data_IF_987577776891
#
_entry.id   IF_987577776891
#
_cell.length_a   1.000
_cell.length_b   1.000
_cell.length_c   1.000
_cell.angle_alpha   90.00
_cell.angle_beta   90.00
_cell.angle_gamma   90.00
#
_symmetry.space_group_name_H-M   'P 1'
#
loop_
_entity.id
_entity.type
_entity.pdbx_description
1 polymer ?
#
# COMPACT_ATOMS: atom_id res chain seq x y z
N UNK A 1 -29.68 -47.32 -17.34
CA UNK A 1 -31.05 -47.38 -18.52
C UNK A 1 -32.07 -47.94 -17.26
N UNK A 2 -33.30 -47.44 -18.25
CA UNK A 2 -34.25 -47.64 -17.02
C UNK A 2 -35.64 -46.54 -17.78
N UNK A 3 -36.57 -46.78 -18.32
CA UNK A 3 -37.07 -46.52 -19.36
C UNK A 3 -39.01 -45.63 -19.23
N UNK A 4 -39.78 -44.40 -18.76
CA UNK A 4 -40.86 -44.19 -19.36
C UNK A 4 -41.74 -44.65 -18.05
N UNK A 5 -42.64 -43.72 -17.97
CA UNK A 5 -43.94 -43.19 -18.70
C UNK A 5 -44.43 -41.44 -18.26
N UNK A 6 -45.00 -40.78 -19.09
CA UNK A 6 -46.00 -40.25 -18.79
C UNK A 6 -47.10 -40.51 -18.45
N UNK A 7 -48.09 -39.57 -18.10
CA UNK A 7 -49.50 -39.34 -18.79
C UNK A 7 -49.72 -37.98 -18.47
N UNK A 8 -51.05 -36.98 -19.43
CA UNK A 8 -51.55 -35.73 -19.28
C UNK A 8 -53.22 -36.68 -18.55
N UNK A 9 -53.87 -35.65 -18.42
CA UNK A 9 -55.07 -35.21 -18.53
C UNK A 9 -55.97 -33.77 -17.82
N UNK A 10 -56.08 -33.04 -17.74
CA UNK A 10 -57.09 -31.85 -17.23
C UNK A 10 -58.29 -32.27 -17.38
N UNK A 11 -59.52 -31.37 -16.99
CA UNK A 11 -59.43 -30.41 -16.05
C UNK A 11 -60.97 -30.32 -15.41
N UNK A 12 -61.52 -29.78 -13.95
CA UNK A 12 -62.73 -29.38 -14.09
C UNK A 12 -62.78 -28.15 -12.93
N UNK A 13 -63.62 -26.94 -13.28
CA UNK A 13 -64.03 -25.42 -12.77
C UNK A 13 -64.76 -25.13 -11.67
N UNK A 14 -64.63 -24.17 -11.08
CA UNK A 14 -65.49 -22.96 -10.57
C UNK A 14 -66.84 -23.48 -9.71
N UNK A 15 -67.52 -22.37 -8.55
CA UNK A 15 -66.74 -20.78 -8.26
C UNK A 15 -66.62 -21.03 -6.80
N UNK A 16 -66.42 -19.82 -6.00
CA UNK A 16 -65.94 -18.09 -6.51
C UNK A 16 -66.73 -17.83 -4.79
N UNK A 17 -65.93 -17.08 -4.77
CA UNK A 17 -66.19 -16.08 -3.94
C UNK A 17 -65.36 -14.77 -3.47
N UNK A 18 -65.50 -13.29 -3.83
CA UNK A 18 -64.51 -12.48 -3.71
C UNK A 18 -64.58 -11.59 -2.13
N UNK A 19 -64.35 -11.21 -1.96
CA UNK A 19 -63.78 -9.61 -0.86
C UNK A 19 -63.22 -8.81 -1.44
N UNK A 20 -63.09 -7.29 -1.45
CA UNK A 20 -62.40 -6.29 -1.67
C UNK A 20 -61.72 -5.71 -0.55
N UNK A 21 -60.20 -5.36 -1.81
CA UNK A 21 -59.48 -4.87 -0.81
C UNK A 21 -58.89 -2.98 -1.41
N UNK A 22 -59.09 -2.15 -0.27
CA UNK A 22 -59.36 -0.85 -1.22
C UNK A 22 -58.21 -0.23 -1.83
N UNK A 23 -58.45 1.10 -2.45
CA UNK A 23 -57.34 1.55 -3.28
C UNK A 23 -55.77 2.17 -2.67
N UNK A 24 -54.64 1.83 -2.66
CA UNK A 24 -53.50 2.98 -2.06
C UNK A 24 -52.98 3.50 -3.12
N UNK A 25 -53.21 5.00 -2.96
CA UNK A 25 -52.74 5.96 -3.99
C UNK A 25 -51.11 5.90 -3.81
N UNK A 26 -50.71 7.45 -4.43
CA UNK A 26 -49.12 6.74 -4.44
C UNK A 26 -48.75 7.48 -3.16
N UNK A 27 -47.62 7.42 -2.48
CA UNK A 27 -46.80 8.30 -1.09
C UNK A 27 -45.49 8.08 -1.75
N UNK A 28 -44.96 9.24 -1.63
CA UNK A 28 -43.40 9.03 -2.06
C UNK A 28 -43.27 9.43 -0.26
N UNK A 29 -42.13 8.62 0.40
CA UNK A 29 -40.79 9.60 1.40
C UNK A 29 -40.79 8.68 2.39
N UNK A 30 -39.23 8.07 2.67
CA UNK A 30 -38.96 7.73 3.87
C UNK A 30 -38.93 6.16 4.25
N UNK A 31 -38.05 5.55 3.13
CA UNK A 31 -37.04 4.14 4.05
C UNK A 31 -35.78 4.83 4.28
N UNK A 32 -35.43 5.26 5.03
CA UNK A 32 -34.14 5.08 6.00
C UNK A 32 -33.23 3.93 5.78
N UNK A 33 -32.89 3.97 4.51
CA UNK A 33 -31.57 3.09 4.46
C UNK A 33 -30.69 2.71 6.08
N UNK A 34 -30.90 2.37 7.05
CA UNK A 34 -30.47 1.96 7.95
C UNK A 34 -29.10 0.81 7.36
N UNK A 35 -28.00 1.92 7.24
CA UNK A 35 -26.54 1.84 7.24
C UNK A 35 -25.96 1.19 8.30
N UNK A 36 -25.92 -0.58 8.68
CA UNK A 36 -25.21 -1.32 9.24
C UNK A 36 -24.12 -0.87 8.92
N UNK A 37 -23.68 0.17 10.04
CA UNK A 37 -22.29 0.36 9.94
C UNK A 37 -21.17 -1.45 10.47
N UNK A 38 -20.94 -1.43 9.42
CA UNK A 38 -20.01 -2.27 9.76
C UNK A 38 -18.94 -1.66 10.49
N UNK A 39 -18.71 -2.11 11.62
CA UNK A 39 -17.62 -1.38 12.78
C UNK A 39 -16.71 -1.64 12.14
N UNK A 40 -15.71 -1.27 11.51
CA UNK A 40 -14.35 -1.05 11.38
C UNK A 40 -13.76 -1.77 12.50
N UNK A 41 -13.25 -3.14 12.37
CA UNK A 41 -12.42 -3.45 13.75
C UNK A 41 -11.71 -2.27 14.45
N UNK A 42 -12.28 -1.35 15.18
CA UNK A 42 -11.27 -0.66 16.04
C UNK A 42 -9.15 -1.25 15.86
N UNK A 43 -8.79 -0.36 15.51
CA UNK A 43 -7.43 -1.55 15.21
C UNK A 43 -6.96 -1.59 16.46
N UNK A 44 -6.73 -2.96 16.86
CA UNK A 44 -6.24 -3.39 18.24
C UNK A 44 -4.79 -2.19 18.75
N UNK A 45 -5.70 -1.21 19.38
CA UNK A 45 -4.46 -0.01 20.68
C UNK A 45 -3.54 -1.15 20.71
N UNK A 46 -2.30 -0.75 19.91
CA UNK A 46 -0.72 -1.19 19.68
C UNK A 46 -0.49 -2.26 20.45
N UNK A 47 0.43 -3.24 20.63
CA UNK A 47 0.98 -4.12 21.50
C UNK A 47 1.14 -3.67 23.18
N UNK A 48 0.03 -3.56 23.91
CA UNK A 48 0.16 -3.48 25.24
C UNK A 48 1.09 -3.98 26.67
N UNK A 49 0.83 -5.29 25.96
CA UNK A 49 1.58 -6.62 27.13
C UNK A 49 2.88 -7.13 25.96
N UNK A 50 3.77 -8.29 26.38
CA UNK A 50 4.90 -8.82 25.69
C UNK A 50 4.40 -9.83 24.22
N UNK A 51 3.27 -10.16 24.77
CA UNK A 51 2.48 -11.31 24.51
C UNK A 51 2.33 -10.82 22.72
N UNK A 52 1.41 -9.68 22.99
CA UNK A 52 0.47 -8.73 21.77
C UNK A 52 1.90 -8.24 21.21
N UNK A 53 2.85 -8.23 21.72
CA UNK A 53 4.75 -7.39 21.20
C UNK A 53 4.72 -8.58 20.14
N UNK A 54 5.17 -9.79 20.60
CA UNK A 54 5.35 -11.22 19.81
C UNK A 54 4.30 -11.21 18.43
N UNK A 55 2.93 -10.77 18.98
CA UNK A 55 2.00 -10.68 17.69
C UNK A 55 2.11 -9.40 17.17
N UNK A 56 2.18 -8.65 17.28
CA UNK A 56 2.05 -7.08 16.23
C UNK A 56 3.56 -7.45 15.43
N UNK A 57 5.18 -8.06 15.71
CA UNK A 57 6.08 -8.20 15.34
C UNK A 57 5.84 -9.59 14.08
N UNK A 58 4.98 -10.18 14.12
CA UNK A 58 4.41 -10.90 13.04
C UNK A 58 3.57 -10.54 11.95
N UNK A 59 2.86 -9.47 12.09
CA UNK A 59 2.41 -8.60 11.28
C UNK A 59 3.06 -8.29 9.93
N UNK A 60 2.88 -8.50 8.85
CA UNK A 60 3.67 -8.27 8.03
C UNK A 60 3.30 -6.26 7.72
N UNK A 61 2.08 -6.01 8.37
CA UNK A 61 2.03 -4.12 7.55
C UNK A 61 2.02 -3.43 9.12
N UNK A 62 2.52 -2.25 8.60
CA UNK A 62 2.22 -1.55 9.78
C UNK A 62 1.25 -0.94 10.26
N UNK A 63 0.16 -0.46 11.15
CA UNK A 63 -1.86 -0.09 11.64
C UNK A 63 -1.51 1.16 11.02
N UNK A 64 -2.55 1.21 10.37
CA UNK A 64 -2.95 2.36 9.62
C UNK A 64 -4.71 2.13 9.79
N UNK A 65 -5.36 3.81 10.12
CA UNK A 65 -6.99 3.76 10.25
C UNK A 65 -7.22 4.80 9.65
N UNK A 66 -8.47 5.25 9.71
CA UNK A 66 -9.26 6.05 8.94
C UNK A 66 -8.81 7.85 9.23
N UNK A 67 -8.13 7.55 10.49
CA UNK A 67 -7.73 9.47 10.81
C UNK A 67 -6.26 9.52 9.38
N UNK A 68 -6.07 8.65 8.71
CA UNK A 68 -4.32 8.11 8.19
C UNK A 68 -5.21 8.30 7.24
N UNK A 69 -6.51 8.38 6.40
CA UNK A 69 -6.54 8.35 5.14
C UNK A 69 -6.68 9.78 4.41
N UNK A 70 -5.80 9.91 3.28
CA UNK A 70 -5.38 10.92 2.81
C UNK A 70 -6.65 11.47 1.56
N UNK A 71 -6.44 12.88 0.93
CA UNK A 71 -7.48 13.06 0.49
C UNK A 71 -7.25 12.80 -1.18
N UNK A 72 -6.78 11.51 -1.12
CA UNK A 72 -6.02 11.54 -2.86
C UNK A 72 -7.43 10.33 -3.37
N UNK A 73 -7.69 10.79 -4.64
CA UNK A 73 -8.99 10.53 -5.70
C UNK A 73 -8.59 10.52 -6.81
N UNK A 74 -9.42 9.80 -7.69
CA UNK A 74 -9.39 9.65 -8.94
C UNK A 74 -9.05 11.00 -9.51
N UNK A 75 -9.34 11.73 -9.26
CA UNK A 75 -9.73 13.54 -9.59
C UNK A 75 -8.82 14.04 -9.08
N UNK A 76 -7.71 13.84 -7.94
CA UNK A 76 -6.95 14.63 -7.50
C UNK A 76 -6.28 13.39 -7.06
N UNK A 77 -5.05 13.13 -8.03
CA UNK A 77 -4.02 11.49 -7.65
C UNK A 77 -3.12 11.97 -6.77
N UNK A 78 -3.01 12.90 -5.87
CA UNK A 78 -1.89 13.74 -5.68
C UNK A 78 -2.10 14.22 -4.30
N UNK A 79 -1.54 13.76 -3.22
CA UNK A 79 -1.33 14.42 -1.56
C UNK A 79 -0.37 14.77 -1.33
N UNK A 80 -0.26 16.23 -0.69
CA UNK A 80 1.03 16.90 -0.73
C UNK A 80 1.42 17.18 0.62
N UNK A 81 2.50 17.16 1.52
CA UNK A 81 3.00 16.52 2.46
C UNK A 81 4.35 17.11 3.13
N UNK A 82 4.66 18.23 3.78
CA UNK A 82 5.78 18.96 4.52
C UNK A 82 5.88 18.12 5.58
N UNK A 83 6.97 17.80 5.82
CA UNK A 83 7.81 17.46 6.99
C UNK A 83 8.10 17.81 7.88
N UNK A 84 8.15 17.63 9.07
CA UNK A 84 8.34 18.34 10.06
C UNK A 84 10.05 18.14 10.91
N UNK A 85 10.72 17.08 9.87
CA UNK A 85 11.74 16.86 9.98
C UNK A 85 12.74 16.76 8.82
N UNK A 86 14.00 16.21 8.39
CA UNK A 86 14.77 15.64 6.88
C UNK A 86 14.59 14.57 6.97
N UNK A 87 14.66 14.41 5.83
CA UNK A 87 14.55 12.84 4.76
C UNK A 87 15.51 13.33 4.01
N UNK A 88 16.74 12.53 4.53
CA UNK A 88 17.99 12.31 3.48
C UNK A 88 17.51 10.88 2.48
N UNK A 89 18.05 11.67 1.35
CA UNK A 89 17.52 10.61 -0.01
C UNK A 89 18.48 10.69 -0.92
N UNK A 90 19.43 10.12 -1.38
CA UNK A 90 20.76 10.06 -2.67
C UNK A 90 21.47 11.11 -2.22
N UNK A 91 21.65 11.28 -1.08
CA UNK A 91 22.64 12.32 -0.43
C UNK A 91 22.39 13.86 -0.74
N UNK A 92 20.56 14.09 -1.20
CA UNK A 92 19.77 15.32 -0.60
C UNK A 92 19.26 14.98 0.24
N UNK A 93 18.25 16.21 1.06
CA UNK A 93 17.56 16.27 2.22
C UNK A 93 16.17 17.20 1.93
N UNK A 94 15.46 16.28 1.63
CA UNK A 94 13.84 16.71 1.68
C UNK A 94 13.22 16.92 2.79
N UNK A 95 12.36 18.13 3.08
CA UNK A 95 11.58 18.78 4.11
C UNK A 95 10.13 18.88 3.57
N UNK A 96 9.78 17.85 2.61
CA UNK A 96 8.80 17.82 1.59
C UNK A 96 8.33 16.54 1.00
N UNK A 97 7.28 15.98 0.58
CA UNK A 97 6.80 14.84 -0.50
C UNK A 97 5.34 14.99 -0.98
N UNK A 98 5.49 14.66 -2.06
CA UNK A 98 3.91 14.10 -2.46
C UNK A 98 3.99 12.57 -3.26
N UNK A 99 3.40 12.13 -2.30
CA UNK A 99 2.22 11.02 -2.34
C UNK A 99 1.23 10.65 -3.80
N UNK A 100 1.44 10.28 -4.92
CA UNK A 100 0.85 10.08 -5.61
C UNK A 100 -0.33 8.43 -5.95
N UNK A 101 -0.62 8.52 -6.14
CA UNK A 101 -2.16 7.00 -6.33
C UNK A 101 -1.56 6.42 -7.20
N UNK A 102 -0.78 6.52 -8.09
CA UNK A 102 -0.07 5.81 -8.89
C UNK A 102 1.23 5.36 -7.89
N UNK A 103 1.38 4.93 -6.87
CA UNK A 103 2.03 4.16 -6.43
C UNK A 103 3.26 4.29 -5.50
N UNK A 104 3.96 5.57 -5.71
CA UNK A 104 5.18 6.20 -5.67
C UNK A 104 4.96 7.57 -4.47
N UNK A 105 6.36 7.82 -4.31
CA UNK A 105 6.15 8.86 -3.39
C UNK A 105 7.30 10.35 -4.72
N UNK A 106 7.20 11.13 -4.62
CA UNK A 106 7.94 12.38 -5.69
C UNK A 106 8.51 13.18 -4.54
N UNK A 107 10.01 13.24 -4.72
CA UNK A 107 10.44 14.89 -3.98
C UNK A 107 10.48 16.19 -5.02
N UNK A 108 9.98 15.64 -6.30
CA UNK A 108 10.59 17.34 -7.66
C UNK A 108 9.47 17.14 -7.97
N UNK A 109 8.80 17.85 -9.18
CA UNK A 109 8.13 17.94 -9.98
C UNK A 109 8.13 16.86 -11.18
N UNK A 110 8.91 16.33 -11.40
CA UNK A 110 9.29 14.88 -12.41
C UNK A 110 9.19 15.04 -14.00
N UNK A 111 8.07 14.17 -14.05
CA UNK A 111 7.82 14.41 -15.92
C UNK A 111 6.39 14.84 -15.99
N UNK A 112 5.97 15.22 -17.26
CA UNK A 112 4.39 15.37 -17.21
C UNK A 112 3.83 14.26 -17.12
N UNK A 113 4.07 13.02 -17.63
CA UNK A 113 4.07 11.85 -18.15
C UNK A 113 5.11 10.62 -18.45
N UNK A 114 4.40 9.36 -17.99
CA UNK A 114 5.58 8.10 -17.91
C UNK A 114 5.11 7.39 -18.91
N UNK A 115 5.97 6.98 -19.81
CA UNK A 115 5.90 5.57 -20.99
C UNK A 115 6.38 4.22 -20.16
N UNK A 116 5.60 3.52 -19.87
CA UNK A 116 5.79 2.20 -19.60
C UNK A 116 6.38 1.18 -20.92
N UNK A 117 7.65 0.73 -20.40
CA UNK A 117 8.28 0.19 -19.35
C UNK A 117 9.31 1.67 -18.89
N UNK A 118 9.22 2.27 -17.92
CA UNK A 118 10.03 3.53 -17.34
C UNK A 118 11.54 3.47 -17.42
N UNK A 119 12.14 3.94 -17.94
CA UNK A 119 13.69 3.82 -17.45
C UNK A 119 14.18 5.36 -17.10
N UNK A 120 14.67 4.58 -15.66
CA UNK A 120 15.70 5.71 -15.12
C UNK A 120 16.95 5.83 -15.40
N UNK A 121 18.21 6.53 -14.48
CA UNK A 121 18.00 7.73 -15.07
C UNK A 121 16.88 8.51 -16.00
N UNK A 122 16.36 9.52 -16.04
CA UNK A 122 15.57 10.42 -16.99
C UNK A 122 16.31 10.80 -17.46
N UNK A 123 16.58 11.49 -19.21
CA UNK A 123 17.45 12.54 -19.32
C UNK A 123 16.06 13.60 -19.91
N UNK A 124 15.75 14.87 -19.65
CA UNK A 124 14.97 15.28 -19.99
C UNK A 124 15.15 16.26 -21.02
N UNK A 125 14.65 16.33 -22.47
CA UNK A 125 14.48 17.06 -23.44
C UNK A 125 14.39 18.80 -23.16
N UNK A 126 13.66 18.94 -22.44
CA UNK A 126 13.18 19.92 -22.20
C UNK A 126 14.00 20.70 -20.45
N UNK A 127 14.69 21.33 -19.89
CA UNK A 127 15.73 21.08 -18.51
C UNK A 127 14.40 22.09 -17.75
N UNK A 128 13.60 22.93 -18.85
CA UNK A 128 12.71 23.87 -18.52
C UNK A 128 11.44 23.62 -17.92
N UNK A 129 10.78 22.17 -18.42
CA UNK A 129 9.15 22.07 -17.85
C UNK A 129 9.81 20.65 -17.20
N UNK A 130 10.61 20.06 -17.35
CA UNK A 130 11.00 18.82 -16.62
C UNK A 130 12.18 18.44 -16.07
N UNK A 131 12.36 17.38 -15.29
CA UNK A 131 13.43 17.13 -14.63
C UNK A 131 13.44 15.83 -14.12
N UNK A 132 14.56 15.33 -14.01
CA UNK A 132 14.57 13.64 -13.73
C UNK A 132 13.99 13.43 -12.14
N UNK A 133 12.95 12.86 -12.51
CA UNK A 133 12.00 12.09 -11.12
C UNK A 133 12.40 11.95 -10.13
N UNK A 134 13.11 12.71 -8.78
CA UNK A 134 12.97 12.00 -7.32
C UNK A 134 12.44 11.13 -6.98
N UNK A 135 12.20 10.05 -6.88
CA UNK A 135 11.17 9.19 -5.94
C UNK A 135 11.36 7.51 -5.88
N UNK A 136 10.55 7.53 -4.93
CA UNK A 136 10.36 6.14 -4.42
C UNK A 136 9.42 5.43 -4.75
N UNK A 137 9.27 4.38 -5.01
CA UNK A 137 8.52 3.46 -5.82
C UNK A 137 8.57 2.14 -5.54
N UNK A 138 7.44 1.97 -4.28
CA UNK A 138 6.86 0.71 -4.01
C UNK A 138 6.05 -0.35 -5.04
N UNK A 139 5.43 0.52 -5.78
CA UNK A 139 4.74 0.32 -7.16
C UNK A 139 4.33 1.18 -7.87
N UNK A 140 5.09 1.34 -9.24
CA UNK A 140 5.00 2.62 -9.82
C UNK A 140 3.91 1.54 -11.26
N UNK A 141 3.03 2.03 -11.38
CA UNK A 141 1.97 1.68 -12.68
C UNK A 141 0.40 2.71 -12.26
N UNK A 142 0.28 2.74 -13.49
CA UNK A 142 -1.29 4.01 -13.54
C UNK A 142 -1.97 2.99 -12.52
N UNK A 143 -2.67 3.38 -11.63
CA UNK A 143 -3.59 2.96 -11.01
C UNK A 143 -4.86 3.64 -10.78
N UNK A 144 -6.29 3.33 -10.18
CA UNK A 144 -7.07 3.76 -9.52
C UNK A 144 -7.58 3.30 -8.11
N UNK A 145 -8.53 3.97 -7.62
CA UNK A 145 -9.64 3.88 -6.78
C UNK A 145 -10.67 2.97 -6.71
N UNK A 146 -11.38 2.18 -6.50
CA UNK A 146 -12.13 1.46 -6.82
C UNK A 146 -13.30 2.20 -6.09
N UNK A 147 -14.66 2.22 -6.22
CA UNK A 147 -15.89 2.84 -5.54
C UNK A 147 -16.26 2.01 -4.34
N UNK A 148 -16.28 0.05 -5.43
CA UNK A 148 -17.02 -0.41 -4.76
C UNK A 148 -16.59 -1.41 -3.82
N UNK A 149 -15.33 -0.84 -3.50
CA UNK A 149 -14.93 -1.44 -2.24
C UNK A 149 -14.47 -0.36 -0.91
N UNK A 150 -15.44 -0.72 0.24
CA UNK A 150 -15.41 0.67 1.25
C UNK A 150 -13.90 0.57 1.83
N UNK A 151 -13.49 1.61 2.00
CA UNK A 151 -12.16 2.31 2.37
C UNK A 151 -10.86 1.89 1.26
N UNK A 152 -11.12 1.34 -0.06
CA UNK A 152 -9.85 1.65 -0.79
C UNK A 152 -9.27 3.32 -0.57
N UNK A 153 -8.23 3.42 -0.79
CA UNK A 153 -6.99 4.18 -1.15
C UNK A 153 -6.21 4.43 -0.58
N UNK A 154 -5.58 5.43 -0.15
CA UNK A 154 -4.28 5.92 0.20
C UNK A 154 -4.08 6.94 1.54
N UNK A 155 -3.54 6.26 2.66
CA UNK A 155 -3.34 6.38 4.29
C UNK A 155 -1.56 6.71 4.53
N UNK A 156 -1.70 8.00 4.85
CA UNK A 156 -0.36 8.18 5.27
C UNK A 156 -0.70 8.72 7.01
N UNK A 157 0.32 8.14 7.45
CA UNK A 157 0.92 8.33 9.14
C UNK A 157 1.97 8.47 9.37
N UNK A 158 2.52 10.01 9.85
CA UNK A 158 3.46 10.44 10.25
C UNK A 158 3.73 9.90 11.92
N UNK A 159 4.83 9.60 12.11
CA UNK A 159 5.07 9.56 13.62
C UNK A 159 6.09 9.84 13.81
N UNK A 160 6.74 10.55 14.75
CA UNK A 160 8.11 10.98 15.80
C UNK A 160 8.14 10.31 16.65
N UNK A 161 9.24 9.44 16.73
CA UNK A 161 9.30 8.28 17.85
C UNK A 161 10.11 8.41 18.74
N UNK A 162 10.84 9.71 18.65
CA UNK A 162 11.10 10.41 20.07
C UNK A 162 10.40 10.79 20.88
N UNK A 163 9.09 11.16 20.83
CA UNK A 163 7.60 11.81 21.16
C UNK A 163 6.55 11.63 21.29
N UNK A 164 6.40 10.44 20.77
CA UNK A 164 5.14 9.57 20.48
C UNK A 164 4.37 8.71 22.20
N UNK A 165 3.80 9.74 22.42
CA UNK A 165 3.37 9.25 23.77
C UNK A 165 2.63 7.36 23.74
N UNK A 166 2.39 7.54 22.44
CA UNK A 166 1.47 6.21 22.55
C UNK A 166 1.85 4.96 22.88
N UNK A 167 1.86 4.02 24.16
CA UNK A 167 2.76 3.68 24.36
C UNK A 167 2.34 1.75 23.58
N UNK A 168 1.67 1.78 22.99
CA UNK A 168 0.87 1.27 21.76
C UNK A 168 1.78 0.57 20.30
N UNK A 169 2.63 2.15 20.42
CA UNK A 169 3.39 2.15 19.16
C UNK A 169 4.31 1.96 20.13
N UNK A 170 5.20 2.67 20.91
CA UNK A 170 6.41 2.75 21.91
C UNK A 170 6.43 1.08 21.91
N UNK A 171 7.33 0.12 21.41
CA UNK A 171 7.73 -0.87 22.38
C UNK A 171 8.25 -1.11 23.73
N UNK A 172 7.73 -1.43 24.89
CA UNK A 172 8.32 -1.48 26.18
C UNK A 172 8.93 -2.88 26.21
N UNK A 173 9.90 -2.59 25.96
CA UNK A 173 10.76 -4.22 26.23
C UNK A 173 11.65 -3.75 27.39
N UNK A 174 10.98 -3.58 28.40
CA UNK A 174 11.04 -4.34 29.64
C UNK A 174 12.29 -5.37 29.31
N UNK A 175 12.83 -5.46 29.21
CA UNK A 175 14.13 -6.50 29.80
C UNK A 175 15.74 -6.73 29.47
N UNK A 176 16.15 -5.44 29.54
CA UNK A 176 17.38 -5.59 29.66
C UNK A 176 18.33 -5.09 30.97
N UNK A 177 19.00 -5.34 31.83
CA UNK A 177 19.57 -4.76 33.08
C UNK A 177 20.47 -4.39 32.88
N UNK A 178 20.64 -3.56 31.87
CA UNK A 178 21.53 -2.34 31.58
C UNK A 178 21.17 -0.35 31.47
N UNK A 179 21.87 0.11 31.95
CA UNK A 179 21.23 1.59 32.45
C UNK A 179 21.04 2.33 31.55
N UNK A 180 20.93 1.60 29.89
CA UNK A 180 20.38 1.87 28.63
C UNK A 180 18.65 1.94 27.89
N UNK A 181 17.65 1.29 28.69
CA UNK A 181 16.49 0.90 28.96
C UNK A 181 15.82 2.26 27.79
N UNK A 182 15.85 2.22 26.55
CA UNK A 182 15.26 2.94 25.34
C UNK A 182 14.14 1.98 24.71
N UNK A 183 12.69 2.86 25.19
CA UNK A 183 11.49 2.43 24.86
C UNK A 183 11.57 2.26 23.16
N UNK A 184 11.21 0.94 22.77
CA UNK A 184 12.47 0.68 21.22
C UNK A 184 11.23 1.14 20.15
N UNK A 185 9.87 0.89 20.17
CA UNK A 185 9.17 1.46 19.02
C UNK A 185 9.25 -0.12 17.24
N UNK A 186 8.44 -0.87 17.19
CA UNK A 186 8.86 -1.82 16.65
C UNK A 186 9.57 -1.78 15.05
N UNK A 187 8.61 -0.68 14.94
CA UNK A 187 9.85 0.11 13.38
C UNK A 187 11.58 0.18 13.88
N UNK A 188 12.19 0.61 14.97
CA UNK A 188 13.46 0.24 15.63
C UNK A 188 14.28 -0.97 15.22
N UNK A 189 13.49 -1.99 15.68
CA UNK A 189 13.73 -3.69 16.12
C UNK A 189 13.51 -3.73 14.48
N UNK A 190 12.53 -3.74 13.63
CA UNK A 190 12.66 -4.26 12.28
C UNK A 190 13.53 -3.83 11.16
N UNK A 191 14.00 -2.32 11.28
CA UNK A 191 14.95 -2.15 10.39
C UNK A 191 16.41 -2.44 11.10
N UNK A 192 16.63 -2.61 12.19
CA UNK A 192 18.44 -2.84 13.19
C UNK A 192 18.31 -4.37 12.67
N UNK A 193 17.14 -5.48 12.93
CA UNK A 193 17.63 -6.66 12.57
C UNK A 193 17.44 -7.32 10.83
N UNK A 194 16.45 -6.12 10.10
CA UNK A 194 15.96 -6.53 8.53
C UNK A 194 17.02 -5.97 7.68
N UNK A 195 18.44 -5.16 7.94
CA UNK A 195 19.32 -4.56 7.25
C UNK A 195 20.78 -4.96 7.81
N UNK A 196 21.72 -5.69 7.38
CA UNK A 196 22.68 -5.63 7.87
C UNK A 196 23.30 -4.36 8.04
N UNK A 197 24.19 -3.62 8.85
CA UNK A 197 25.00 -2.53 8.81
C UNK A 197 24.02 -1.09 9.73
N UNK A 198 22.47 -1.57 10.10
CA UNK A 198 21.75 -0.92 10.84
C UNK A 198 21.90 -0.91 11.94
N UNK A 199 23.01 -1.93 13.02
CA UNK A 199 23.01 -1.62 14.24
C UNK A 199 23.18 -0.97 15.10
N UNK A 200 23.66 0.43 14.57
CA UNK A 200 23.48 1.96 15.40
C UNK A 200 22.17 2.53 15.00
N UNK A 201 21.41 2.31 13.90
CA UNK A 201 20.21 3.42 13.75
C UNK A 201 19.39 3.54 14.33
N UNK A 202 19.16 4.83 14.88
CA UNK A 202 18.33 4.61 15.91
C UNK A 202 17.49 6.30 15.01
N UNK A 203 15.99 5.46 14.09
CA UNK A 203 15.35 6.49 13.84
C UNK A 203 14.37 7.22 14.71
N UNK A 204 14.32 8.47 14.57
CA UNK A 204 13.55 9.50 14.95
C UNK A 204 12.32 9.80 14.58
N UNK A 205 12.29 9.45 13.24
CA UNK A 205 10.62 10.09 12.58
C UNK A 205 10.77 8.79 12.03
N UNK A 206 9.29 8.23 11.63
CA UNK A 206 8.47 7.47 10.46
C UNK A 206 7.38 7.72 9.80
N UNK A 207 7.58 7.39 8.20
CA UNK A 207 6.18 7.66 7.54
C UNK A 207 5.66 6.07 7.04
N UNK A 208 4.45 6.11 7.52
CA UNK A 208 3.72 5.35 6.79
C UNK A 208 3.43 5.11 5.87
N UNK A 209 3.40 4.61 4.65
CA UNK A 209 2.17 4.97 3.34
C UNK A 209 1.96 3.48 3.04
N UNK A 210 0.24 3.36 3.16
CA UNK A 210 -0.55 2.36 2.57
C UNK A 210 -1.40 3.11 1.26
N UNK A 211 -1.15 1.86 0.18
CA UNK A 211 -2.10 2.11 -0.91
C UNK A 211 -2.42 0.88 -0.59
N UNK A 212 -4.32 1.02 -0.15
CA UNK A 212 -5.52 -0.06 0.18
C UNK A 212 -6.11 -0.18 -1.34
N UNK A 213 -6.33 -1.59 -1.50
CA UNK A 213 -7.05 -1.96 -2.60
C UNK A 213 -7.35 -1.05 -3.59
N UNK A 214 -6.15 -0.79 -4.39
CA UNK A 214 -5.87 -0.30 -5.53
C UNK A 214 -6.20 -0.89 -6.43
N UNK A 215 -6.92 -0.68 -7.48
CA UNK A 215 -7.17 -1.32 -8.76
C UNK A 215 -6.11 -0.36 -9.79
N UNK A 216 -6.10 -0.90 -11.39
CA UNK A 216 -5.91 -0.73 -12.59
C UNK A 216 -6.31 0.11 -13.04
N UNK A 217 -5.97 1.58 -13.53
CA UNK A 217 -6.47 1.92 -14.52
C UNK A 217 -7.33 1.24 -15.61
N UNK A 218 -8.60 2.17 -16.42
CA UNK A 218 -9.36 1.54 -17.44
C UNK A 218 -9.46 -0.14 -16.99
N UNK A 219 -9.89 -0.75 -16.15
CA UNK A 219 -10.15 -1.71 -15.93
C UNK A 219 -11.27 -1.98 -17.32
N UNK A 220 -12.45 -2.71 -17.52
CA UNK A 220 -12.97 -3.64 -17.94
C UNK A 220 -14.53 -3.45 -16.82
N UNK A 221 -15.47 -2.77 -17.03
CA UNK A 221 -16.82 -3.26 -16.13
C UNK A 221 -16.65 -4.74 -15.90
N UNK A 222 -16.96 -5.06 -17.01
CA UNK A 222 -17.45 -6.50 -17.18
C UNK A 222 -16.43 -7.84 -16.20
N UNK A 223 -15.10 -7.14 -16.39
CA UNK A 223 -13.90 -8.02 -15.54
C UNK A 223 -14.57 -8.26 -13.84
N UNK A 224 -14.00 -9.58 -12.94
CA UNK A 224 -14.09 -8.94 -11.92
C UNK A 224 -12.32 -7.95 -11.29
N UNK A 225 -13.08 -7.84 -9.91
CA UNK A 225 -12.59 -6.27 -9.48
C UNK A 225 -11.23 -6.87 -8.94
N UNK A 226 -9.77 -6.43 -8.91
CA UNK A 226 -8.94 -6.93 -9.23
C UNK A 226 -7.85 -5.85 -7.81
N UNK A 227 -7.13 -6.07 -6.83
CA UNK A 227 -7.14 -5.23 -6.20
C UNK A 227 -5.56 -5.61 -5.49
N UNK A 228 -4.93 -4.46 -5.55
CA UNK A 228 -3.62 -4.65 -4.82
C UNK A 228 -3.32 -3.85 -3.62
N UNK A 229 -2.78 -4.72 -2.12
CA UNK A 229 -2.31 -3.70 -0.71
C UNK A 229 -0.98 -3.57 -1.20
N UNK A 230 -0.50 -2.90 -0.41
CA UNK A 230 1.09 -2.28 -0.13
C UNK A 230 1.42 -1.49 0.50
N UNK A 231 2.46 -1.34 1.48
CA UNK A 231 2.69 -0.20 2.36
C UNK A 231 4.07 0.16 1.89
N UNK A 232 4.62 1.19 2.16
CA UNK A 232 6.06 1.77 2.32
C UNK A 232 6.22 1.92 3.50
N UNK A 233 7.22 1.84 4.44
CA UNK A 233 7.70 2.43 5.51
C UNK A 233 8.65 3.53 5.53
N UNK A 234 8.82 4.44 5.63
CA UNK A 234 10.45 5.20 5.66
C UNK A 234 10.72 5.34 6.91
N UNK A 235 11.92 5.00 7.43
CA UNK A 235 12.07 5.63 9.24
C UNK A 235 13.53 6.66 8.74
N UNK A 236 13.87 7.83 9.57
CA UNK A 236 15.28 8.10 9.88
C UNK A 236 15.21 8.94 10.96
N UNK A 237 16.85 8.91 11.04
CA UNK A 237 17.84 9.79 12.34
C UNK A 237 17.84 11.13 11.72
N UNK A 238 17.39 11.46 10.42
CA UNK A 238 17.94 12.64 9.97
C UNK A 238 19.27 13.01 9.18
N UNK A 239 19.74 11.66 9.40
CA UNK A 239 21.34 11.22 8.41
C UNK A 239 20.80 10.35 7.98
N UNK A 240 20.66 9.27 8.19
CA UNK A 240 20.23 7.80 7.18
C UNK A 240 18.95 7.54 7.26
N UNK A 241 18.45 7.52 5.86
CA UNK A 241 17.20 6.64 5.90
C UNK A 241 16.92 5.50 5.55
N UNK A 242 16.33 4.50 5.60
CA UNK A 242 16.00 3.33 5.56
C UNK A 242 14.35 3.38 4.81
N UNK A 243 14.18 2.25 3.78
CA UNK A 243 12.70 2.17 3.33
C UNK A 243 12.73 0.54 3.65
N UNK A 244 11.61 0.24 3.47
CA UNK A 244 10.48 -1.07 3.96
C UNK A 244 9.42 -1.38 3.06
N UNK A 245 9.33 -1.94 2.33
CA UNK A 245 8.25 -2.42 1.19
C UNK A 245 7.55 -3.82 1.89
N UNK A 246 6.45 -3.40 1.98
CA UNK A 246 5.66 -4.57 2.41
C UNK A 246 4.67 -4.80 1.33
N UNK A 247 4.23 -6.10 1.11
CA UNK A 247 3.74 -6.58 -0.13
C UNK A 247 2.26 -7.62 0.09
N UNK A 248 0.91 -7.11 0.93
CA UNK A 248 -0.03 -8.01 1.54
C UNK A 248 -0.51 -8.62 0.26
N UNK A 249 -0.96 -7.36 -0.81
CA UNK A 249 -2.15 -8.60 -1.96
C UNK A 249 -1.62 -7.76 -3.30
N UNK A 250 -1.40 -8.96 -4.27
CA UNK A 250 -0.87 -8.46 -5.60
C UNK A 250 -1.92 -9.21 -6.53
N UNK A 251 -2.94 -9.07 -7.00
CA UNK A 251 -3.39 -9.46 -7.95
C UNK A 251 -3.21 -9.09 -9.56
N UNK A 252 -2.84 -7.64 -9.74
CA UNK A 252 -2.83 -7.50 -11.30
C UNK A 252 -1.18 -7.17 -11.36
N UNK A 253 -0.89 -6.88 -12.24
CA UNK A 253 1.05 -6.55 -12.19
C UNK A 253 1.01 -5.36 -12.99
N UNK A 254 0.08 -5.03 -14.50
CA UNK A 254 0.13 -3.98 -15.19
C UNK A 254 -1.18 -3.19 -15.68
N UNK A 255 -1.11 -2.15 -15.82
CA UNK A 255 -1.96 -1.13 -16.03
C UNK A 255 -2.87 -1.21 -17.69
N UNK A 256 -1.79 -1.75 -18.50
CA UNK A 256 -1.65 -1.95 -20.16
C UNK A 256 -2.73 -2.94 -20.36
N UNK A 257 -2.95 -4.03 -19.44
CA UNK A 257 -4.04 -4.74 -19.47
C UNK A 257 -4.91 -4.93 -19.11
N UNK A 258 -6.28 -4.05 -19.65
CA UNK A 258 -7.73 -3.85 -19.18
C UNK A 258 -8.07 -5.24 -18.94
N UNK A 259 -8.13 -6.58 -19.18
CA UNK A 259 -8.51 -7.41 -18.53
C UNK A 259 -8.14 -8.40 -17.29
N UNK A 260 -7.05 -8.85 -17.15
CA UNK A 260 -6.59 -8.97 -15.74
C UNK A 260 -5.19 -8.51 -15.24
N UNK A 261 -5.24 -7.29 -16.06
CA UNK A 261 -3.76 -6.85 -15.74
C UNK A 261 -2.43 -7.65 -15.68
N UNK A 262 -2.45 -8.71 -16.68
CA UNK A 262 -1.54 -9.74 -16.07
C UNK A 262 -0.77 -9.40 -17.35
N UNK A 263 -0.78 -9.14 -18.45
CA UNK A 263 -0.32 -9.44 -19.92
C UNK A 263 0.23 -7.47 -20.31
N UNK A 264 1.83 -7.37 -19.95
CA UNK A 264 2.13 -6.21 -20.36
C UNK A 264 3.67 -5.87 -19.68
N UNK A 265 3.86 -4.52 -19.93
CA UNK A 265 4.92 -4.30 -19.42
C UNK A 265 4.90 -4.03 -17.60
N UNK A 266 5.25 -4.97 -16.43
CA UNK A 266 5.24 -5.00 -15.28
C UNK A 266 5.18 -3.12 -14.47
N UNK A 267 4.58 -3.37 -13.41
CA UNK A 267 4.83 -2.12 -12.52
C UNK A 267 6.69 -1.71 -12.22
N UNK A 268 7.05 -0.70 -12.21
CA UNK A 268 8.00 -0.41 -11.78
C UNK A 268 8.26 -0.72 -10.03
N UNK A 269 9.46 -0.99 -9.63
CA UNK A 269 9.75 -0.84 -8.58
C UNK A 269 11.39 -0.67 -8.06
N UNK A 270 11.56 0.68 -7.52
CA UNK A 270 12.70 0.57 -6.94
C UNK A 270 12.89 2.05 -6.45
N UNK A 271 13.93 3.04 -6.86
CA UNK A 271 14.11 4.53 -6.75
C UNK A 271 14.89 5.25 -7.21
N UNK A 272 14.62 6.93 -7.46
CA UNK A 272 15.51 7.63 -8.59
C UNK A 272 15.83 8.42 -8.01
N UNK A 273 17.41 9.34 -7.56
CA UNK A 273 17.57 10.24 -7.00
C UNK A 273 17.09 11.29 -7.70
N UNK A 274 16.43 11.28 -9.06
CA UNK A 274 16.91 12.68 -10.14
C UNK A 274 17.96 13.64 -9.81
N UNK A 275 18.80 12.71 -10.11
CA UNK A 275 20.25 13.96 -10.29
C UNK A 275 20.73 13.03 -11.51
N UNK A 276 20.13 12.76 -12.61
CA UNK A 276 20.27 12.06 -13.98
C UNK A 276 21.76 10.67 -13.74
N UNK A 277 22.10 10.28 -12.52
CA UNK A 277 22.89 9.14 -12.48
C UNK A 277 22.37 8.19 -11.62
N UNK A 278 21.86 8.23 -10.37
CA UNK A 278 21.71 7.75 -9.46
C UNK A 278 20.27 6.70 -9.70
N UNK A 279 20.39 6.07 -9.82
CA UNK A 279 18.86 4.61 -9.56
C UNK A 279 19.30 3.58 -9.32
N UNK A 280 17.79 3.04 -8.82
CA UNK A 280 17.89 1.47 -8.36
C UNK A 280 16.61 1.36 -8.75
N UNK A 281 16.99 -0.36 -9.62
CA UNK A 281 15.41 -0.57 -10.28
C UNK A 281 15.65 -2.37 -9.58
N UNK A 282 14.24 -2.75 -8.75
CA UNK A 282 14.66 -3.96 -8.13
C UNK A 282 14.45 -5.17 -8.74
N UNK A 283 15.39 -5.48 -9.48
CA UNK A 283 15.79 -7.03 -10.00
C UNK A 283 15.55 -7.87 -9.30
N UNK A 284 15.14 -8.52 -10.15
CA UNK A 284 14.20 -9.55 -11.05
C UNK A 284 13.11 -9.09 -11.10
N UNK A 285 12.35 -8.83 -10.45
CA UNK A 285 11.17 -7.80 -10.16
C UNK A 285 10.69 -6.88 -11.26
N UNK A 286 11.14 -6.16 -11.19
CA UNK A 286 10.30 -4.59 -11.12
C UNK A 286 10.61 -4.75 -13.15
N UNK A 287 9.20 -4.52 -13.39
CA UNK A 287 8.80 -4.16 -14.48
C UNK A 287 8.86 -6.00 -15.50
N UNK A 288 8.92 -6.93 -14.81
CA UNK A 288 8.76 -7.84 -15.40
C UNK A 288 7.56 -8.87 -14.19
N UNK A 289 6.67 -9.66 -15.32
CA UNK A 289 5.63 -10.49 -14.26
C UNK A 289 6.30 -11.28 -12.93
N UNK A 290 7.52 -11.45 -12.98
CA UNK A 290 8.34 -11.81 -11.18
C UNK A 290 7.80 -10.84 -10.61
N UNK A 291 7.43 -9.87 -10.53
CA UNK A 291 7.10 -8.45 -9.54
C UNK A 291 5.60 -9.67 -9.01
N UNK A 292 4.63 -10.21 -9.17
CA UNK A 292 3.77 -10.85 -8.62
C UNK A 292 3.64 -11.66 -7.62
N UNK A 293 5.19 -12.34 -7.57
CA UNK A 293 5.73 -12.64 -6.70
C UNK A 293 6.33 -12.05 -5.06
N UNK A 294 6.59 -10.54 -5.24
CA UNK A 294 6.79 -9.82 -4.23
C UNK A 294 6.30 -10.08 -2.94
N UNK A 295 4.88 -10.89 -3.06
CA UNK A 295 4.00 -11.38 -1.93
C UNK A 295 4.64 -12.30 -1.13
N UNK A 296 5.44 -13.33 -1.96
CA UNK A 296 6.15 -14.44 -1.18
C UNK A 296 7.01 -14.41 -1.12
N UNK A 297 8.02 -13.77 -1.60
CA UNK A 297 9.69 -14.05 -2.32
C UNK A 297 10.24 -13.53 -0.79
N UNK A 298 9.96 -12.43 -0.59
CA UNK A 298 10.30 -11.63 0.27
C UNK A 298 10.49 -12.09 1.95
N UNK A 299 11.46 -11.87 2.72
CA UNK A 299 12.19 -12.40 3.86
C UNK A 299 12.28 -11.74 5.25
N UNK A 300 11.95 -10.35 4.84
CA UNK A 300 12.36 -9.50 5.64
C UNK A 300 11.93 -9.63 7.19
N UNK A 301 12.85 -9.94 8.28
CA UNK A 301 12.61 -10.17 9.61
C UNK A 301 11.68 -11.54 9.68
N UNK A 302 11.68 -12.82 8.51
CA UNK A 302 11.25 -13.99 8.53
C UNK A 302 9.80 -13.20 8.09
N UNK A 303 9.33 -12.09 7.63
CA UNK A 303 8.31 -12.22 6.94
C UNK A 303 8.04 -12.22 5.62
N UNK A 304 7.15 -12.79 5.06
CA UNK A 304 6.88 -12.65 3.54
C UNK A 304 6.26 -11.71 3.63
N UNK A 305 7.11 -11.04 1.80
CA UNK A 305 5.99 -9.57 1.17
C UNK A 305 6.80 -8.59 1.94
N UNK A 306 7.88 -9.14 3.06
CA UNK A 306 8.87 -7.79 3.02
C UNK A 306 10.05 -7.37 2.78
N UNK A 307 10.90 -6.69 2.49
CA UNK A 307 12.25 -6.02 1.71
C UNK A 307 12.41 -5.15 2.62
N UNK A 308 13.84 -4.28 2.48
CA UNK A 308 14.33 -3.46 3.25
C UNK A 308 15.43 -3.05 2.08
N UNK A 309 15.53 -1.50 2.50
CA UNK A 309 16.52 -0.88 1.69
C UNK A 309 16.76 0.26 2.34
N UNK A 310 18.31 0.56 2.32
CA UNK A 310 19.47 1.32 2.56
C UNK A 310 19.23 2.58 1.35
N UNK A 311 18.58 4.13 1.61
CA UNK A 311 18.43 4.91 0.79
C UNK A 311 18.79 6.40 0.95
N UNK A 312 20.20 6.64 1.81
CA UNK A 312 20.47 7.96 2.33
C UNK A 312 21.48 8.30 1.24
N UNK A 313 22.08 7.34 0.90
CA UNK A 313 23.32 7.58 -0.38
C UNK A 313 23.20 6.77 -1.50
N UNK A 314 23.85 5.67 -2.00
CA UNK A 314 23.56 4.30 -2.62
C UNK A 314 22.50 3.99 -1.87
N UNK A 315 21.74 3.14 -2.94
CA UNK A 315 20.49 2.01 -1.96
C UNK A 315 21.51 0.82 -2.18
N UNK A 316 21.47 0.19 -1.23
CA UNK A 316 22.13 -1.17 -0.48
C UNK A 316 20.37 -1.78 -0.03
N UNK A 317 20.07 -2.99 -1.04
CA UNK A 317 19.13 -3.71 -0.75
C UNK A 317 19.67 -4.32 0.47
N UNK A 318 18.30 -5.04 1.96
CA UNK A 318 18.06 -6.04 3.13
C UNK A 318 17.41 -7.63 2.71
N UNK A 319 18.49 -7.77 3.35
CA UNK A 319 18.51 -9.44 3.04
C UNK A 319 18.61 -9.68 1.76
N UNK A 320 19.21 -11.31 1.92
CA UNK A 320 19.36 -11.71 0.68
C UNK A 320 17.98 -12.03 -0.70
N UNK A 321 17.73 -10.96 -1.39
CA UNK A 321 17.24 -11.19 -2.81
C UNK A 321 17.61 -12.08 -3.54
N UNK A 322 17.36 -13.39 -4.07
CA UNK A 322 17.42 -14.33 -4.84
C UNK A 322 17.89 -13.93 -6.27
N UNK A 323 18.90 -13.65 -6.57
CA UNK A 323 19.70 -13.07 -7.72
C UNK A 323 19.10 -14.10 -9.37
N UNK A 324 18.89 -15.76 -9.10
CA UNK A 324 19.60 -16.45 -9.88
C UNK A 324 18.07 -16.43 -10.69
N UNK A 325 16.75 -15.99 -10.69
CA UNK A 325 15.45 -15.91 -11.54
C UNK A 325 15.35 -15.46 -12.53
#
# INVERSE_FOLDING_TARGET
MGRCAQDKVSPIFIPGNARPVPPVGPQILGDMIQFRQELIPVPPVGPQILGDMIQFRQELMYPYNLSDFTEITSAKPLHDQPLPFRLPFFGFWYHYIWIQRDGYLAFNKGLLSYKFPVKFPFVPKDNLMEEDPSMIAPWFAQQDIPTEVPHAGVYLKIVNLESEQNITLRDRIYYDFREDATCGYRIYYDFREGMIGASDFKPKFALIITWRNMTMVNRRPEMPLVTNTYQCVLATDEIRTYAMFNYEQIQWITHQDNYEGLKGSAAYVGFNAGDTSHTYEFKPYSQNPLVSYLTTRGCGNGLRGRYFFQIDGEVWPGACVEKAL
#
